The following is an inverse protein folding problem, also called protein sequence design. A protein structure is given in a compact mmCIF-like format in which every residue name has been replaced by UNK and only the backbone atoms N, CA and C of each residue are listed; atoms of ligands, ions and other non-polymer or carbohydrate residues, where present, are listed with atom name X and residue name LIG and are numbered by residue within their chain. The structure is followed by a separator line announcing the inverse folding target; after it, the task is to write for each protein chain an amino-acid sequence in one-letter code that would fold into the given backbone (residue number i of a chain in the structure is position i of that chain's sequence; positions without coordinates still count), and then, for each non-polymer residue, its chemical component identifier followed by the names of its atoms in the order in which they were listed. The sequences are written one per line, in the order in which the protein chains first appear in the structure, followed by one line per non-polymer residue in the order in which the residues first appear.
data_IF_636300575260
#
_entry.id   IF_636300575260
#
_cell.length_a   1.000
_cell.length_b   1.000
_cell.length_c   1.000
_cell.angle_alpha   90.00
_cell.angle_beta   90.00
_cell.angle_gamma   90.00
#
_symmetry.space_group_name_H-M   'P 1'
#
loop_
_entity.id
_entity.type
_entity.pdbx_description
1 polymer ?
#
# COMPACT_ATOMS: atom_id res chain seq x y z
N UNK A 1 9.45 -48.15 0.90
CA UNK A 1 9.12 -49.28 -0.67
C UNK A 1 10.71 -49.08 -1.37
N UNK A 2 11.25 -50.58 -1.48
CA UNK A 2 12.16 -51.13 -2.28
C UNK A 2 11.88 -51.70 -3.57
N UNK A 3 11.33 -51.77 -4.50
CA UNK A 3 11.14 -51.62 -5.70
C UNK A 3 11.88 -52.36 -6.41
N UNK A 4 11.98 -53.19 -6.96
CA UNK A 4 13.25 -53.59 -7.21
C UNK A 4 12.80 -54.42 -8.74
N UNK A 5 12.50 -53.06 -9.74
CA UNK A 5 12.36 -53.41 -10.95
C UNK A 5 13.11 -53.50 -11.97
N UNK A 6 13.39 -54.71 -12.44
CA UNK A 6 14.55 -55.39 -13.31
C UNK A 6 13.93 -55.06 -14.29
N UNK A 7 14.04 -54.12 -15.52
CA UNK A 7 13.67 -54.58 -16.88
C UNK A 7 14.70 -55.24 -17.97
N UNK A 8 14.71 -56.55 -18.86
CA UNK A 8 15.34 -56.76 -19.59
C UNK A 8 14.81 -56.23 -20.66
N UNK A 9 15.93 -56.09 -21.53
CA UNK A 9 15.67 -55.92 -23.15
C UNK A 9 15.60 -57.11 -23.73
N UNK A 10 14.76 -58.02 -24.32
CA UNK A 10 14.89 -59.09 -25.01
C UNK A 10 14.42 -58.38 -26.35
N UNK A 11 14.70 -59.52 -27.55
CA UNK A 11 14.85 -59.24 -28.84
C UNK A 11 13.40 -58.40 -29.07
N UNK A 12 12.31 -58.40 -28.73
CA UNK A 12 11.09 -57.81 -29.21
C UNK A 12 10.62 -56.66 -28.03
N UNK A 13 10.54 -55.37 -28.93
CA UNK A 13 10.93 -53.93 -27.80
C UNK A 13 9.28 -53.76 -27.39
N UNK A 14 8.51 -54.66 -27.60
CA UNK A 14 6.99 -54.07 -27.13
C UNK A 14 5.82 -54.41 -25.86
N UNK A 15 6.32 -55.58 -25.11
CA UNK A 15 5.99 -56.63 -24.19
C UNK A 15 6.59 -55.84 -22.43
N UNK A 16 6.46 -55.38 -22.13
CA UNK A 16 7.23 -55.28 -20.23
C UNK A 16 5.86 -56.82 -19.46
N UNK A 17 7.15 -57.66 -19.44
CA UNK A 17 6.59 -58.42 -18.55
C UNK A 17 6.92 -57.92 -17.03
N UNK A 18 5.84 -58.37 -16.12
CA UNK A 18 6.67 -58.28 -14.53
C UNK A 18 6.89 -59.59 -14.09
N UNK A 19 7.68 -59.23 -13.99
CA UNK A 19 8.85 -60.81 -13.46
C UNK A 19 9.11 -60.76 -11.96
N UNK A 20 8.62 -60.07 -11.03
CA UNK A 20 9.02 -60.05 -9.63
C UNK A 20 8.13 -58.97 -8.53
N UNK A 21 7.18 -59.71 -7.88
CA UNK A 21 6.30 -58.91 -6.82
C UNK A 21 6.84 -59.51 -5.44
N UNK A 22 7.20 -58.16 -4.85
CA UNK A 22 7.72 -59.26 -3.30
C UNK A 22 6.48 -58.42 -2.60
N UNK A 23 5.94 -58.71 -1.84
CA UNK A 23 4.13 -58.35 -1.26
C UNK A 23 5.16 -58.10 0.66
N UNK A 24 6.68 -59.00 0.92
CA UNK A 24 7.06 -58.25 2.20
C UNK A 24 7.43 -57.04 2.22
N UNK A 25 7.10 -56.41 3.19
CA UNK A 25 7.03 -55.16 3.83
C UNK A 25 7.96 -55.35 5.21
N UNK A 26 8.87 -54.67 5.10
CA UNK A 26 9.97 -54.34 6.36
C UNK A 26 9.31 -53.49 7.57
N UNK A 27 7.98 -53.23 7.55
CA UNK A 27 7.30 -52.09 8.19
C UNK A 27 5.13 -52.88 8.60
N UNK A 28 4.75 -52.46 9.39
CA UNK A 28 3.35 -52.61 9.45
C UNK A 28 2.79 -51.74 7.77
N UNK A 29 2.12 -51.92 6.96
CA UNK A 29 0.95 -51.28 6.50
C UNK A 29 0.24 -50.12 7.42
N UNK A 30 0.42 -49.10 6.85
CA UNK A 30 -0.55 -47.59 7.52
C UNK A 30 -1.54 -48.34 6.99
N UNK A 31 -2.85 -47.82 8.65
CA UNK A 31 -4.31 -48.63 8.00
C UNK A 31 -4.75 -47.09 7.47
N UNK A 32 -5.78 -47.40 6.81
CA UNK A 32 -6.90 -46.08 5.94
C UNK A 32 -6.15 -45.00 6.61
N UNK A 33 -7.64 -44.84 8.06
CA UNK A 33 -7.09 -44.11 8.79
C UNK A 33 -5.11 -43.09 8.95
N UNK A 34 -4.30 -43.61 8.78
CA UNK A 34 -3.19 -43.76 8.62
C UNK A 34 -2.41 -43.01 7.79
N UNK A 35 -3.12 -43.60 6.88
CA UNK A 35 -2.48 -43.43 5.57
C UNK A 35 -2.75 -41.86 5.03
N UNK A 36 -4.54 -41.34 5.41
CA UNK A 36 -4.88 -40.35 5.38
C UNK A 36 -4.12 -39.51 4.93
N UNK A 37 -2.80 -39.28 6.32
CA UNK A 37 -1.83 -37.98 6.62
C UNK A 37 -0.49 -38.19 5.64
N UNK A 38 -0.53 -38.96 4.04
CA UNK A 38 0.61 -38.96 3.79
C UNK A 38 0.51 -38.19 2.95
N UNK A 39 1.68 -37.56 2.28
CA UNK A 39 1.35 -36.19 1.95
C UNK A 39 1.11 -36.50 0.06
N UNK A 40 1.45 -37.64 -0.07
CA UNK A 40 1.07 -37.90 -1.63
C UNK A 40 -0.45 -38.27 -1.68
N UNK A 41 -1.15 -37.93 -0.45
CA UNK A 41 -2.90 -38.06 -0.57
C UNK A 41 -3.45 -36.82 -0.45
N UNK A 42 -2.84 -35.55 0.46
CA UNK A 42 -2.53 -34.42 0.27
C UNK A 42 -3.10 -33.83 -0.87
N UNK A 43 -4.11 -34.11 -1.59
CA UNK A 43 -4.36 -33.10 -2.93
C UNK A 43 -5.66 -32.01 -2.53
N UNK A 44 -5.77 -30.95 -2.41
CA UNK A 44 -6.95 -30.16 -3.06
C UNK A 44 -7.06 -30.32 -4.55
N UNK A 45 -8.61 -30.81 -4.51
CA UNK A 45 -9.03 -30.71 -6.45
C UNK A 45 -9.95 -29.56 -6.10
N UNK A 46 -9.50 -30.03 -7.89
CA UNK A 46 -10.30 -27.96 -8.79
C UNK A 46 -11.76 -28.10 -7.65
N UNK A 47 -12.76 -29.06 -7.49
CA UNK A 47 -13.78 -28.38 -6.54
C UNK A 47 -13.31 -27.51 -5.41
N UNK A 48 -12.59 -28.58 -4.99
CA UNK A 48 -12.16 -27.79 -3.29
C UNK A 48 -11.54 -26.13 -3.56
N UNK A 49 -10.35 -26.22 -4.55
CA UNK A 49 -9.97 -24.85 -4.75
C UNK A 49 -11.35 -24.08 -5.33
N UNK A 50 -11.85 -23.99 -5.55
CA UNK A 50 -13.19 -23.37 -6.39
C UNK A 50 -14.03 -23.20 -5.16
N UNK A 51 -14.41 -24.11 -4.12
CA UNK A 51 -14.92 -23.47 -2.99
C UNK A 51 -14.16 -22.66 -2.01
N UNK A 52 -12.72 -23.04 -1.77
CA UNK A 52 -12.00 -22.30 -0.96
C UNK A 52 -11.91 -20.88 -1.37
N UNK A 53 -12.13 -20.34 -2.86
CA UNK A 53 -11.99 -19.26 -3.27
C UNK A 53 -13.29 -18.41 -2.95
N UNK A 54 -14.14 -19.34 -2.80
CA UNK A 54 -16.13 -18.35 -2.95
C UNK A 54 -16.33 -18.29 -1.22
N UNK A 55 -15.42 -19.25 -0.52
CA UNK A 55 -15.38 -18.56 0.71
C UNK A 55 -14.41 -17.90 1.34
N UNK A 56 -13.56 -17.53 0.54
CA UNK A 56 -12.34 -16.59 0.80
C UNK A 56 -12.99 -15.05 0.13
N UNK A 57 -13.37 -14.87 -1.09
CA UNK A 57 -14.24 -13.65 -1.53
C UNK A 57 -15.33 -13.17 -0.76
N UNK A 58 -15.81 -14.26 -0.22
CA UNK A 58 -17.34 -13.96 0.71
C UNK A 58 -16.44 -13.21 2.41
N UNK A 59 -14.97 -13.75 2.79
CA UNK A 59 -14.38 -12.70 3.63
C UNK A 59 -14.21 -13.60 4.61
N UNK A 60 -13.96 -14.59 4.85
CA UNK A 60 -13.54 -15.91 5.54
C UNK A 60 -12.29 -16.10 6.05
N UNK A 61 -11.49 -16.36 7.30
CA UNK A 61 -10.58 -16.28 7.41
C UNK A 61 -10.56 -17.95 7.41
N UNK A 62 -8.81 -18.27 6.88
CA UNK A 62 -8.53 -20.07 6.78
C UNK A 62 -9.06 -20.80 7.53
N UNK A 63 -8.72 -20.52 8.87
CA UNK A 63 -9.36 -21.54 9.70
C UNK A 63 -11.09 -21.52 9.93
N UNK A 64 -11.51 -20.48 9.41
CA UNK A 64 -13.04 -20.76 9.41
C UNK A 64 -13.36 -21.00 7.83
N UNK A 65 -12.69 -21.42 6.70
CA UNK A 65 -12.65 -22.22 5.62
C UNK A 65 -12.56 -23.50 5.79
N UNK A 66 -11.35 -23.66 6.60
CA UNK A 66 -11.32 -25.25 6.84
C UNK A 66 -12.71 -25.94 7.81
N UNK A 67 -13.22 -24.87 8.37
CA UNK A 67 -14.54 -25.04 9.38
C UNK A 67 -15.29 -25.57 8.32
N UNK A 68 -15.64 -24.97 7.74
CA UNK A 68 -16.80 -24.78 6.90
C UNK A 68 -16.80 -25.79 5.62
N UNK A 69 -15.84 -26.06 5.30
CA UNK A 69 -15.06 -27.52 4.49
C UNK A 69 -15.19 -28.81 5.37
N UNK A 70 -14.90 -28.65 6.65
CA UNK A 70 -15.43 -29.80 7.33
C UNK A 70 -16.81 -30.16 7.40
N UNK A 71 -17.49 -29.29 8.08
CA UNK A 71 -19.18 -29.64 7.94
C UNK A 71 -19.61 -29.57 6.65
N UNK A 72 -19.14 -29.25 5.72
CA UNK A 72 -19.82 -29.42 4.39
C UNK A 72 -19.82 -30.91 3.68
N UNK A 73 -18.40 -31.34 4.31
CA UNK A 73 -17.89 -32.83 4.07
C UNK A 73 -18.58 -33.91 5.05
N UNK A 74 -18.89 -33.25 6.24
CA UNK A 74 -19.75 -34.04 7.11
C UNK A 74 -18.44 -35.14 8.01
N UNK A 75 -17.18 -33.85 8.17
CA UNK A 75 -16.05 -34.98 8.51
C UNK A 75 -15.71 -34.18 9.89
N UNK A 76 -15.00 -34.80 10.15
CA UNK A 76 -14.11 -34.34 11.89
C UNK A 76 -13.55 -33.37 11.72
N UNK A 77 -12.69 -32.62 12.59
CA UNK A 77 -12.25 -31.60 12.30
C UNK A 77 -10.74 -32.11 12.40
N UNK A 78 -9.70 -31.98 11.07
CA UNK A 78 -8.35 -32.28 11.04
C UNK A 78 -8.28 -33.55 9.97
N UNK A 79 -9.92 -34.07 9.57
CA UNK A 79 -9.95 -35.15 8.69
C UNK A 79 -9.91 -34.71 7.13
N UNK A 80 -9.97 -33.49 6.71
CA UNK A 80 -9.86 -33.07 5.47
C UNK A 80 -8.39 -33.47 4.62
N UNK A 81 -8.93 -34.32 3.30
CA UNK A 81 -7.86 -34.59 2.60
C UNK A 81 -6.47 -33.43 2.11
N UNK A 82 -6.57 -31.92 3.40
CA UNK A 82 -5.69 -31.18 3.04
C UNK A 82 -5.60 -30.19 4.24
N UNK A 83 -4.72 -29.56 5.02
CA UNK A 83 -4.18 -28.87 6.02
C UNK A 83 -4.37 -27.51 5.60
N UNK A 84 -4.56 -26.48 6.92
CA UNK A 84 -4.33 -25.23 6.41
C UNK A 84 -3.35 -24.62 5.86
N UNK A 85 -2.10 -25.01 6.11
CA UNK A 85 -0.94 -24.96 5.01
C UNK A 85 -0.82 -24.86 3.47
N UNK A 86 -1.99 -25.76 3.06
CA UNK A 86 -1.60 -26.36 1.86
C UNK A 86 -3.17 -24.94 1.30
N UNK A 87 -4.09 -24.53 1.86
CA UNK A 87 -4.80 -23.56 1.92
C UNK A 87 -4.23 -22.65 1.48
N UNK A 88 -3.12 -22.07 2.78
CA UNK A 88 -2.16 -21.18 2.51
C UNK A 88 -1.68 -20.58 1.11
N UNK A 89 -1.20 -22.53 0.89
CA UNK A 89 -0.11 -22.13 -0.40
C UNK A 89 -0.96 -22.26 -1.36
N UNK A 90 -2.08 -22.74 -1.57
CA UNK A 90 -3.04 -22.28 -2.78
C UNK A 90 -3.18 -20.90 -3.22
N UNK A 91 -3.65 -20.18 -1.86
CA UNK A 91 -3.93 -18.95 -2.17
C UNK A 91 -2.82 -18.04 -2.37
N UNK A 92 -1.73 -18.35 -2.02
CA UNK A 92 -0.41 -18.05 -2.61
C UNK A 92 -0.36 -18.24 -3.75
N UNK A 93 -0.34 -19.38 -4.45
CA UNK A 93 0.02 -19.70 -5.93
C UNK A 93 -1.17 -18.89 -6.76
N UNK A 94 -2.29 -18.99 -6.05
CA UNK A 94 -3.53 -18.30 -7.09
C UNK A 94 -3.02 -16.83 -7.01
N UNK A 95 -2.90 -16.35 -5.99
CA UNK A 95 -2.60 -14.81 -6.21
C UNK A 95 -1.81 -14.45 -6.81
N UNK A 96 -0.36 -15.60 -6.81
CA UNK A 96 0.72 -15.46 -8.05
C UNK A 96 0.38 -15.36 -9.69
N UNK A 97 -0.49 -16.53 -9.56
CA UNK A 97 -1.57 -16.74 -10.96
C UNK A 97 -2.37 -15.42 -11.42
N UNK A 98 -3.20 -14.91 -10.52
CA UNK A 98 -3.86 -13.63 -10.70
C UNK A 98 -2.97 -12.36 -11.56
N UNK A 99 -2.19 -13.10 -12.27
CA UNK A 99 -1.10 -11.59 -13.54
C UNK A 99 -2.25 -10.75 -14.24
N UNK A 100 -3.59 -11.60 -14.07
CA UNK A 100 -4.68 -10.51 -14.59
C UNK A 100 -4.89 -9.38 -14.59
N UNK A 101 -5.50 -9.46 -13.11
CA UNK A 101 -5.62 -7.69 -12.13
C UNK A 101 -5.19 -7.28 -12.64
N UNK A 102 -3.89 -6.91 -13.23
CA UNK A 102 -2.91 -5.65 -13.26
C UNK A 102 -3.61 -5.57 -15.03
N UNK A 103 -3.38 -6.66 -15.84
CA UNK A 103 -3.83 -6.58 -17.15
C UNK A 103 -5.64 -6.24 -17.81
N UNK A 104 -5.87 -6.42 -16.80
CA UNK A 104 -7.87 -6.27 -16.56
C UNK A 104 -8.05 -4.34 -16.24
N UNK A 105 -7.18 -4.39 -15.24
CA UNK A 105 -7.53 -3.00 -15.12
C UNK A 105 -6.76 -2.58 -15.78
N UNK A 106 -5.55 -2.43 -16.90
CA UNK A 106 -5.25 -1.45 -17.74
C UNK A 106 -5.71 -1.63 -19.23
N UNK A 107 -6.50 -2.66 -19.23
CA UNK A 107 -7.44 -2.84 -20.15
C UNK A 107 -9.02 -1.78 -20.13
N UNK A 108 -9.22 -1.67 -18.62
CA UNK A 108 -10.18 -0.87 -18.35
C UNK A 108 -10.07 0.67 -18.46
N UNK A 109 -8.82 0.76 -18.28
CA UNK A 109 -8.11 2.40 -18.49
C UNK A 109 -7.94 2.53 -19.95
N UNK A 110 -7.80 1.44 -20.37
CA UNK A 110 -8.21 1.85 -22.11
C UNK A 110 -8.87 2.19 -23.23
N UNK A 111 -9.98 0.97 -22.10
CA UNK A 111 -11.25 1.72 -23.59
C UNK A 111 -11.74 3.07 -22.15
N UNK A 112 -11.85 3.24 -21.11
CA UNK A 112 -12.13 4.52 -20.39
C UNK A 112 -11.44 5.64 -20.90
N UNK A 113 -10.23 6.01 -21.54
CA UNK A 113 -9.28 6.43 -22.30
C UNK A 113 -9.66 7.04 -23.33
N UNK A 114 -10.60 5.83 -24.05
CA UNK A 114 -11.03 5.91 -25.51
C UNK A 114 -12.16 6.41 -25.76
N UNK A 115 -13.34 6.19 -24.54
CA UNK A 115 -14.40 6.84 -24.64
C UNK A 115 -14.14 8.33 -24.09
N UNK A 116 -13.37 8.51 -22.76
CA UNK A 116 -13.29 9.65 -22.43
C UNK A 116 -11.56 10.19 -22.63
N UNK A 117 -11.77 11.64 -23.27
CA UNK A 117 -10.49 12.08 -23.62
C UNK A 117 -10.05 12.53 -22.50
N UNK A 118 -10.40 13.18 -21.35
CA UNK A 118 -10.24 13.61 -20.28
C UNK A 118 -9.27 12.68 -18.95
N UNK A 119 -10.13 11.39 -19.18
CA UNK A 119 -9.34 10.14 -18.31
C UNK A 119 -7.81 10.23 -18.46
N UNK A 120 -7.17 10.50 -17.77
CA UNK A 120 -5.67 10.38 -17.63
C UNK A 120 -5.16 8.97 -16.81
N UNK A 121 -3.87 8.63 -17.20
CA UNK A 121 -3.31 7.29 -16.30
C UNK A 121 -2.19 7.39 -17.31
N UNK A 122 -1.24 6.90 -16.43
CA UNK A 122 0.36 6.05 -16.91
C UNK A 122 0.44 5.10 -16.05
N UNK A 123 1.35 4.47 -16.45
CA UNK A 123 2.22 3.09 -15.87
C UNK A 123 3.07 2.85 -16.35
N UNK A 124 3.98 1.67 -15.45
CA UNK A 124 5.37 1.19 -15.80
C UNK A 124 5.78 -0.02 -15.60
N UNK A 125 5.86 -0.70 -16.19
CA UNK A 125 6.09 -2.24 -15.83
C UNK A 125 7.54 -2.46 -15.18
N UNK A 126 7.98 -3.55 -14.92
CA UNK A 126 9.51 -4.08 -14.17
C UNK A 126 9.80 -4.94 -15.46
N UNK A 127 11.11 -5.24 -14.75
CA UNK A 127 11.97 -6.20 -15.90
C UNK A 127 10.86 -7.81 -16.75
N UNK A 128 10.54 -7.86 -15.36
CA UNK A 128 9.70 -9.16 -15.60
C UNK A 128 7.84 -8.98 -15.71
N UNK A 129 8.03 -7.70 -16.45
CA UNK A 129 6.52 -7.42 -17.10
C UNK A 129 5.60 -7.44 -16.04
N UNK A 130 5.59 -7.36 -14.87
CA UNK A 130 4.77 -6.86 -13.66
C UNK A 130 4.72 -5.51 -13.50
N UNK A 131 3.25 -4.97 -13.27
CA UNK A 131 3.00 -3.68 -13.28
C UNK A 131 3.66 -3.32 -12.06
N UNK A 132 4.30 -2.25 -11.95
CA UNK A 132 5.81 -1.37 -11.28
C UNK A 132 4.87 -0.30 -10.44
N UNK A 133 4.59 0.81 -11.22
CA UNK A 133 3.63 1.98 -10.86
C UNK A 133 2.96 2.14 -11.85
N UNK A 134 1.66 3.04 -11.51
CA UNK A 134 0.43 3.04 -12.08
C UNK A 134 -0.27 4.40 -11.37
N UNK A 135 -0.60 5.20 -12.45
CA UNK A 135 -1.21 6.95 -11.74
C UNK A 135 -2.35 6.83 -12.72
N UNK A 136 -3.47 7.48 -12.36
CA UNK A 136 -5.16 7.48 -13.14
C UNK A 136 -5.77 8.63 -12.14
N UNK A 137 -6.08 9.64 -13.09
CA UNK A 137 -6.42 10.85 -13.13
C UNK A 137 -8.62 10.53 -13.58
N UNK A 138 -9.63 9.95 -13.09
CA UNK A 138 -10.79 9.75 -13.98
C UNK A 138 -11.33 11.21 -14.21
N UNK A 139 -12.39 11.30 -15.19
CA UNK A 139 -12.15 12.36 -16.29
C UNK A 139 -12.79 13.39 -15.08
N UNK A 140 -13.75 13.68 -14.24
CA UNK A 140 -14.10 14.62 -13.10
C UNK A 140 -13.05 15.13 -12.16
N UNK A 141 -12.28 13.86 -11.85
CA UNK A 141 -11.13 14.79 -11.39
C UNK A 141 -9.99 15.51 -12.06
N UNK A 142 -9.71 15.34 -13.29
CA UNK A 142 -8.96 15.55 -14.39
C UNK A 142 -9.42 17.30 -14.40
N UNK A 143 -10.54 17.20 -14.35
CA UNK A 143 -11.47 18.29 -15.29
C UNK A 143 -11.13 19.54 -13.48
N UNK A 144 -10.96 18.71 -12.80
CA UNK A 144 -10.80 19.84 -11.48
C UNK A 144 -9.36 20.20 -11.46
N UNK A 145 -8.51 19.42 -11.46
CA UNK A 145 -7.32 19.58 -11.68
C UNK A 145 -6.90 20.69 -12.84
N UNK A 146 -7.67 20.74 -13.79
CA UNK A 146 -7.26 21.71 -14.42
C UNK A 146 -8.02 22.78 -13.83
N UNK A 147 -9.28 23.55 -13.55
CA UNK A 147 -9.69 24.40 -12.78
C UNK A 147 -8.40 24.72 -11.59
N UNK A 148 -8.40 23.72 -10.83
CA UNK A 148 -8.21 24.30 -9.53
C UNK A 148 -6.45 23.98 -8.94
N UNK A 149 -6.05 22.97 -9.87
CA UNK A 149 -4.70 22.55 -9.37
C UNK A 149 -3.87 23.50 -9.31
N UNK A 150 -3.65 24.67 -8.82
CA UNK A 150 -2.72 25.84 -9.14
C UNK A 150 -1.75 25.19 -7.43
N UNK A 151 -2.90 24.48 -6.62
CA UNK A 151 -2.16 24.38 -5.43
C UNK A 151 -2.64 22.36 -5.80
N UNK A 152 -1.51 21.91 -4.77
CA UNK A 152 -2.15 20.61 -5.13
C UNK A 152 -0.90 19.93 -3.35
N UNK A 153 -1.85 18.93 -2.39
CA UNK A 153 -1.45 18.50 -1.79
C UNK A 153 -0.93 17.12 -2.12
N UNK A 154 -0.17 16.47 -1.84
CA UNK A 154 0.36 15.37 -2.26
C UNK A 154 0.29 14.23 -0.75
N UNK A 155 -0.65 13.38 -0.71
CA UNK A 155 -0.48 12.47 0.35
C UNK A 155 -0.03 11.06 -0.28
N UNK A 156 1.71 11.35 -0.50
CA UNK A 156 2.17 9.82 -0.87
C UNK A 156 2.54 9.24 0.68
N UNK A 157 2.76 8.27 0.04
CA UNK A 157 3.59 6.78 1.79
C UNK A 157 1.92 7.01 2.94
N UNK A 158 1.04 6.46 2.09
CA UNK A 158 0.27 4.95 2.77
C UNK A 158 0.11 3.55 2.56
N UNK A 159 0.12 3.26 3.18
CA UNK A 159 0.31 1.55 2.85
C UNK A 159 -0.98 1.50 2.44
N UNK A 160 -1.33 0.66 1.69
CA UNK A 160 -2.59 -0.05 1.35
C UNK A 160 -2.91 -1.21 2.28
N UNK A 161 -3.68 -2.32 2.12
CA UNK A 161 -4.33 -3.65 2.83
C UNK A 161 -2.96 -4.26 2.18
N UNK A 162 -2.05 -4.36 1.07
CA UNK A 162 -1.37 -5.12 0.41
C UNK A 162 -0.18 -4.50 0.55
N UNK A 163 0.49 -3.49 1.23
CA UNK A 163 1.44 -3.53 1.89
C UNK A 163 2.08 -2.14 0.38
N UNK A 164 1.35 -1.70 -0.37
CA UNK A 164 2.29 -0.43 -0.97
C UNK A 164 1.50 0.15 -0.85
N UNK A 165 2.84 1.04 -1.27
CA UNK A 165 2.36 3.04 -1.38
C UNK A 165 1.46 3.04 -2.41
N UNK A 166 0.45 4.02 -1.39
CA UNK A 166 -0.51 4.66 -1.91
C UNK A 166 -0.38 6.06 -2.20
N UNK A 167 -0.12 7.48 -3.39
CA UNK A 167 -0.72 9.03 -3.60
C UNK A 167 -1.77 9.20 -4.16
N UNK A 168 -2.30 10.35 -3.51
CA UNK A 168 -3.24 10.78 -3.64
C UNK A 168 -2.56 12.66 -3.67
N UNK A 169 -3.46 12.87 -5.11
CA UNK A 169 -3.25 14.47 -5.32
C UNK A 169 -4.55 14.88 -5.02
N UNK A 170 -4.59 15.93 -3.77
CA UNK A 170 -6.16 16.68 -3.65
C UNK A 170 -5.52 18.42 -4.09
N UNK A 171 -6.52 18.97 -3.64
CA UNK A 171 -6.77 20.30 -3.87
C UNK A 171 -7.89 20.70 -3.18
N UNK A 172 -8.25 22.36 -3.29
CA UNK A 172 -9.40 23.13 -2.86
C UNK A 172 -10.37 23.63 -3.83
N UNK A 173 -12.15 23.49 -4.17
CA UNK A 173 -12.58 24.35 -4.99
C UNK A 173 -12.81 25.44 -3.96
N UNK A 174 -13.39 26.32 -4.77
CA UNK A 174 -13.99 27.81 -4.60
C UNK A 174 -14.75 27.68 -3.49
N UNK A 175 -15.45 26.57 -2.73
CA UNK A 175 -16.38 26.43 -1.62
C UNK A 175 -15.74 25.96 -0.56
N UNK A 176 -13.93 25.47 -0.65
CA UNK A 176 -13.52 25.23 0.43
C UNK A 176 -13.76 23.67 0.97
N UNK A 177 -14.18 22.84 -0.52
CA UNK A 177 -13.99 21.80 -0.10
C UNK A 177 -12.70 20.61 -0.73
N UNK A 178 -12.67 19.70 -0.32
CA UNK A 178 -10.85 18.59 -0.52
C UNK A 178 -11.91 18.14 -1.77
N UNK A 179 -11.41 18.17 -2.83
CA UNK A 179 -11.56 17.67 -4.19
C UNK A 179 -9.89 16.85 -4.88
N UNK A 180 -10.49 15.21 -5.14
CA UNK A 180 -9.58 14.69 -5.44
C UNK A 180 -8.92 15.06 -7.03
N UNK A 181 -7.32 15.31 -7.20
CA UNK A 181 -7.09 15.37 -8.54
C UNK A 181 -6.57 13.74 -9.28
N UNK A 182 -6.85 13.18 -8.78
CA UNK A 182 -5.74 11.53 -8.72
C UNK A 182 -5.02 10.42 -8.05
N UNK A 183 -4.83 9.30 -8.74
CA UNK A 183 -4.30 8.59 -7.31
C UNK A 183 -2.87 7.94 -7.96
N UNK A 184 -2.16 7.28 -7.19
CA UNK A 184 -1.58 6.28 -7.61
C UNK A 184 -0.96 5.42 -6.73
N UNK A 185 -0.25 4.15 -7.51
CA UNK A 185 -0.22 3.17 -6.67
C UNK A 185 1.41 2.87 -7.08
N UNK A 186 1.89 2.44 -6.47
CA UNK A 186 3.29 2.27 -6.71
C UNK A 186 3.80 1.40 -5.93
N UNK A 187 4.88 0.58 -6.53
CA UNK A 187 5.62 -1.05 -5.81
C UNK A 187 6.30 -0.19 -4.41
N UNK A 188 7.13 0.37 -4.21
CA UNK A 188 7.90 0.71 -3.63
C UNK A 188 8.45 2.35 -2.86
N UNK A 189 8.20 2.65 -1.73
CA UNK A 189 8.84 3.89 -1.29
C UNK A 189 10.45 4.24 -1.42
N UNK A 190 10.58 4.86 -2.99
CA UNK A 190 11.62 5.10 -3.48
C UNK A 190 11.82 6.56 -4.19
N UNK A 191 12.59 7.17 -3.85
CA UNK A 191 13.20 8.52 -4.66
C UNK A 191 12.94 7.98 -6.25
N UNK A 192 13.31 6.97 -6.65
CA UNK A 192 13.02 6.57 -8.12
C UNK A 192 11.21 6.68 -8.50
N UNK A 193 11.08 5.63 -7.62
CA UNK A 193 9.21 5.91 -7.51
C UNK A 193 8.57 7.47 -7.68
N UNK A 194 8.80 7.81 -6.69
CA UNK A 194 8.23 9.52 -6.23
C UNK A 194 8.74 10.24 -7.35
N UNK A 195 10.09 10.39 -7.71
CA UNK A 195 10.16 11.30 -9.27
C UNK A 195 9.80 10.62 -10.26
N UNK A 196 9.21 9.38 -11.11
CA UNK A 196 8.11 8.47 -11.77
C UNK A 196 7.04 9.33 -11.64
N UNK A 197 6.57 8.95 -10.62
CA UNK A 197 5.02 9.67 -10.38
C UNK A 197 5.03 11.14 -10.63
N UNK A 198 6.07 11.97 -10.04
CA UNK A 198 6.17 13.35 -10.23
C UNK A 198 6.43 14.18 -11.68
N UNK A 199 6.92 13.09 -12.42
CA UNK A 199 7.58 12.90 -13.88
C UNK A 199 5.52 12.90 -14.40
N UNK A 200 4.76 12.10 -14.02
CA UNK A 200 3.67 11.68 -14.71
C UNK A 200 2.65 12.83 -14.41
N UNK A 201 3.09 12.84 -13.07
CA UNK A 201 1.86 14.35 -12.66
C UNK A 201 1.87 15.56 -13.19
N UNK A 202 3.18 16.00 -12.96
CA UNK A 202 3.52 17.46 -13.37
C UNK A 202 3.33 17.98 -14.85
N UNK A 203 3.25 17.36 -15.64
CA UNK A 203 2.70 17.64 -17.41
C UNK A 203 1.26 17.66 -17.47
N UNK A 204 0.44 17.09 -16.45
CA UNK A 204 -0.71 17.58 -16.81
C UNK A 204 -1.40 19.08 -16.51
N UNK A 205 -0.50 19.69 -15.21
CA UNK A 205 -0.85 20.61 -14.97
C UNK A 205 0.66 21.32 -14.07
N UNK A 206 1.35 21.87 -14.16
CA UNK A 206 2.31 22.26 -12.89
C UNK A 206 1.89 23.16 -11.55
N UNK A 207 1.72 23.01 -10.63
CA UNK A 207 1.12 23.79 -9.56
C UNK A 207 2.22 24.51 -9.12
N UNK A 208 1.54 25.86 -8.62
CA UNK A 208 2.47 27.42 -8.45
C UNK A 208 2.76 26.77 -7.16
N UNK A 209 1.85 25.89 -6.06
CA UNK A 209 2.36 25.47 -4.57
C UNK A 209 2.35 23.82 -4.83
N UNK A 210 2.86 23.51 -4.11
CA UNK A 210 2.51 21.83 -3.04
C UNK A 210 3.15 21.88 -1.98
N UNK A 211 2.07 20.90 -1.43
CA UNK A 211 2.62 20.54 0.64
C UNK A 211 2.49 18.77 0.05
N UNK A 212 4.07 18.52 0.07
CA UNK A 212 4.37 17.13 0.06
C UNK A 212 5.75 16.88 1.18
N UNK A 213 6.05 15.71 1.33
CA UNK A 213 6.71 15.06 2.05
C UNK A 213 8.62 15.29 1.43
N UNK A 214 8.40 15.13 0.15
CA UNK A 214 9.41 14.72 -0.42
C UNK A 214 10.00 16.13 -1.53
N UNK A 215 11.22 16.98 -1.99
CA UNK A 215 11.43 17.76 -2.56
C UNK A 215 11.83 17.66 -3.71
N UNK A 216 11.14 17.45 -5.00
CA UNK A 216 11.62 17.14 -6.54
C UNK A 216 11.36 18.14 -7.31
N UNK A 217 11.10 19.49 -6.82
CA UNK A 217 10.58 20.58 -8.26
C UNK A 217 10.99 21.47 -7.84
N UNK A 218 11.78 22.17 -9.09
CA UNK A 218 13.01 23.72 -8.66
C UNK A 218 11.99 24.84 -9.20
N UNK A 219 10.67 24.46 -10.16
CA UNK A 219 9.83 25.01 -10.51
C UNK A 219 8.67 25.72 -9.50
N UNK A 220 8.39 24.48 -8.62
CA UNK A 220 6.89 24.79 -7.66
C UNK A 220 7.55 25.21 -6.51
N UNK A 221 6.35 25.90 -5.75
CA UNK A 221 6.95 26.23 -4.24
C UNK A 221 6.28 25.36 -3.43
N UNK A 222 7.75 24.65 -2.80
CA UNK A 222 7.27 23.33 -1.20
C UNK A 222 7.21 23.85 -0.50
N UNK A 223 6.37 23.06 0.52
CA UNK A 223 6.00 23.47 1.67
C UNK A 223 5.99 22.12 2.44
N UNK A 224 6.37 21.45 3.18
CA UNK A 224 6.06 20.33 4.04
C UNK A 224 4.90 20.30 4.78
N UNK A 225 3.36 19.56 5.12
CA UNK A 225 3.00 19.86 6.04
C UNK A 225 2.75 19.30 6.91
N UNK A 226 2.14 20.41 8.04
CA UNK A 226 2.13 20.23 9.40
C UNK A 226 1.89 19.26 10.19
N UNK A 227 0.82 18.19 9.60
CA UNK A 227 0.92 16.73 9.95
C UNK A 227 1.44 15.74 9.58
N UNK A 228 2.44 15.87 8.78
CA UNK A 228 3.47 14.84 8.79
C UNK A 228 4.67 15.22 9.46
N UNK A 229 5.05 16.44 9.74
CA UNK A 229 5.77 17.13 10.87
C UNK A 229 5.67 16.45 11.73
N UNK A 230 4.67 16.61 12.77
CA UNK A 230 3.95 16.24 13.93
C UNK A 230 3.76 14.96 14.05
N UNK A 231 3.11 14.42 13.30
CA UNK A 231 3.36 12.99 13.08
C UNK A 231 4.31 12.17 13.66
N UNK A 232 5.68 12.75 13.43
CA UNK A 232 7.01 12.00 14.02
C UNK A 232 7.22 12.99 15.03
N UNK A 233 7.02 13.46 15.77
CA UNK A 233 7.13 14.59 16.91
C UNK A 233 6.83 12.95 18.48
N UNK A 234 5.96 12.44 17.94
CA UNK A 234 5.65 11.16 19.37
C UNK A 234 7.10 10.37 19.56
N UNK A 235 7.88 10.09 18.00
CA UNK A 235 9.04 9.39 17.94
C UNK A 235 10.16 9.98 18.53
N UNK A 236 10.12 11.37 18.58
CA UNK A 236 11.35 11.88 18.32
C UNK A 236 11.52 12.70 20.38
N UNK A 237 10.19 13.08 20.65
CA UNK A 237 9.86 13.86 21.49
C UNK A 237 9.01 12.92 22.93
N UNK A 238 8.82 11.84 23.03
CA UNK A 238 7.95 11.25 23.88
C UNK A 238 9.01 10.62 25.17
N UNK A 239 9.88 10.06 24.51
CA UNK A 239 10.46 9.37 25.70
C UNK A 239 11.80 10.14 26.14
N UNK A 240 11.89 11.43 25.65
CA UNK A 240 12.76 12.40 26.34
C UNK A 240 12.07 13.33 27.10
N UNK A 241 10.83 13.71 26.50
CA UNK A 241 9.96 14.81 28.03
C UNK A 241 9.37 14.29 28.74
N UNK A 242 8.53 12.84 28.39
CA UNK A 242 7.26 12.19 29.20
C UNK A 242 6.28 13.01 29.59
N UNK A 243 6.22 13.73 30.81
CA UNK A 243 4.87 14.75 30.87
C UNK A 243 4.98 15.91 30.10
N UNK A 244 6.47 16.44 29.68
CA UNK A 244 6.03 17.59 28.94
C UNK A 244 5.73 17.64 27.23
N UNK A 245 5.33 16.20 27.13
CA UNK A 245 5.51 16.34 25.34
C UNK A 245 4.33 16.92 24.99
N UNK A 246 3.08 17.12 25.75
CA UNK A 246 1.60 17.87 25.66
C UNK A 246 2.18 19.32 25.38
N UNK A 247 2.90 19.51 26.63
CA UNK A 247 3.17 21.22 26.41
C UNK A 247 4.05 21.65 25.34
N UNK A 248 5.06 20.62 24.90
CA UNK A 248 6.00 21.33 23.96
C UNK A 248 4.87 21.25 22.53
N UNK A 249 4.11 19.54 22.32
CA UNK A 249 3.10 20.67 20.91
C UNK A 249 2.50 21.73 20.76
N UNK A 250 2.05 21.87 22.35
CA UNK A 250 1.29 22.93 22.18
C UNK A 250 1.90 23.88 22.05
N UNK A 251 3.13 24.07 22.84
CA UNK A 251 4.29 25.57 22.36
C UNK A 251 4.23 25.37 20.84
N UNK A 252 4.57 24.34 20.05
CA UNK A 252 5.06 24.55 18.99
C UNK A 252 3.76 24.92 18.36
N UNK A 253 2.36 24.22 18.41
CA UNK A 253 1.57 24.70 17.44
C UNK A 253 1.15 26.56 17.90
N UNK A 254 1.54 27.22 18.69
CA UNK A 254 1.13 28.42 19.03
C UNK A 254 2.16 29.13 18.04
N UNK A 255 3.54 28.77 18.25
CA UNK A 255 4.55 29.27 17.02
C UNK A 255 4.62 28.82 15.69
N UNK A 256 3.82 28.38 15.39
CA UNK A 256 3.14 27.44 14.09
C UNK A 256 2.23 28.85 13.43
N UNK A 257 1.59 29.12 14.24
CA UNK A 257 0.49 30.31 14.08
C UNK A 257 1.08 31.71 14.02
N UNK A 258 2.11 31.68 14.17
CA UNK A 258 3.07 33.25 13.96
C UNK A 258 3.18 33.72 13.10
N UNK A 259 2.36 34.73 12.38
CA UNK A 259 2.35 35.29 11.27
C UNK A 259 3.47 36.10 10.41
N UNK A 260 4.43 36.36 11.35
CA UNK A 260 5.62 37.37 10.73
C UNK A 260 7.25 36.33 10.92
N UNK A 261 7.95 36.65 10.11
CA UNK A 261 9.44 35.97 10.12
C UNK A 261 10.27 36.36 11.68
N UNK A 262 9.97 37.44 11.91
CA UNK A 262 10.56 38.56 13.38
C UNK A 262 9.80 37.33 14.79
N UNK A 263 9.04 37.49 14.70
CA UNK A 263 8.47 36.89 15.58
C UNK A 263 8.63 35.21 15.78
N UNK A 264 8.89 34.82 14.62
CA UNK A 264 9.00 32.94 14.62
C UNK A 264 10.40 33.11 15.31
N UNK A 265 11.53 33.99 14.64
CA UNK A 265 12.94 33.82 15.12
C UNK A 265 13.13 34.49 16.43
N UNK A 266 12.03 35.03 17.19
CA UNK A 266 12.12 35.97 18.33
C UNK A 266 11.74 34.64 19.40
N UNK A 267 10.46 33.85 19.06
CA UNK A 267 9.93 33.14 19.64
C UNK A 267 10.45 31.29 19.96
N UNK A 268 10.89 31.17 18.43
CA UNK A 268 11.48 29.69 18.35
C UNK A 268 12.76 29.40 19.44
N UNK A 269 13.70 30.03 20.00
CA UNK A 269 14.92 30.27 20.68
C UNK A 269 14.08 29.95 22.08
N UNK A 270 13.10 30.30 22.77
CA UNK A 270 12.72 30.75 23.88
C UNK A 270 11.48 29.42 24.00
N UNK A 271 10.99 29.02 23.12
CA UNK A 271 10.10 27.48 23.08
C UNK A 271 11.38 26.48 23.25
N UNK A 272 12.45 26.47 22.25
CA UNK A 272 13.42 25.30 22.41
C UNK A 272 13.90 25.21 24.10
N UNK A 273 14.01 26.28 24.56
CA UNK A 273 15.22 26.45 25.65
C UNK A 273 14.35 26.04 26.99
N UNK A 274 12.58 26.45 26.70
CA UNK A 274 11.76 25.92 28.31
C UNK A 274 12.00 24.44 28.34
N UNK A 275 12.34 23.43 26.95
CA UNK A 275 12.01 22.03 26.62
C UNK A 275 13.72 21.73 27.12
N UNK A 276 14.76 22.30 26.88
CA UNK A 276 16.10 22.06 27.02
C UNK A 276 17.16 21.17 25.88
N UNK A 277 15.82 21.72 24.50
CA UNK A 277 16.05 20.62 23.37
C UNK A 277 17.04 21.58 22.11
N UNK A 278 17.87 22.35 22.87
CA UNK A 278 19.28 23.46 21.94
C UNK A 278 19.55 22.28 20.94
N UNK A 279 20.32 21.45 21.65
CA UNK A 279 21.02 20.04 20.93
C UNK A 279 20.55 19.11 20.42
N UNK A 280 19.23 18.92 20.29
CA UNK A 280 18.40 18.07 19.88
C UNK A 280 18.84 17.94 18.43
N UNK A 281 19.07 16.99 17.58
CA UNK A 281 19.59 16.48 16.64
C UNK A 281 18.14 16.98 15.32
N UNK A 282 16.59 16.40 15.89
CA UNK A 282 15.38 16.92 15.08
C UNK A 282 15.13 18.38 15.21
N UNK A 283 15.29 18.76 16.07
CA UNK A 283 15.15 20.53 16.37
C UNK A 283 15.54 21.14 15.30
N UNK A 284 17.13 20.99 15.05
CA UNK A 284 18.14 21.40 14.41
C UNK A 284 17.60 21.56 13.39
N UNK A 285 17.27 20.53 12.98
CA UNK A 285 16.52 19.75 11.69
C UNK A 285 15.60 20.69 11.13
N UNK A 286 14.64 20.89 11.98
CA UNK A 286 13.40 21.70 12.07
C UNK A 286 13.34 22.78 11.58
N UNK A 287 14.45 23.25 12.28
CA UNK A 287 14.67 24.76 12.16
C UNK A 287 15.46 25.23 10.98
N UNK A 288 16.32 24.25 10.61
CA UNK A 288 17.42 24.09 8.85
C UNK A 288 16.60 24.57 7.83
N UNK A 289 15.18 23.49 7.98
CA UNK A 289 14.19 23.62 6.77
C UNK A 289 12.99 24.95 7.23
N UNK A 290 13.15 25.58 8.09
CA UNK A 290 11.89 26.58 8.46
C UNK A 290 11.10 27.49 7.32
N UNK A 291 12.04 27.52 6.35
CA UNK A 291 11.53 28.14 5.20
C UNK A 291 10.22 27.23 4.34
N UNK A 292 10.48 26.33 4.11
CA UNK A 292 9.62 24.86 3.95
C UNK A 292 8.09 24.49 4.64
N UNK A 293 8.25 24.72 6.09
CA UNK A 293 6.92 24.39 6.53
C UNK A 293 6.22 25.89 7.87
N UNK A 294 7.26 26.71 8.35
CA UNK A 294 6.41 27.80 8.99
C UNK A 294 5.44 28.32 7.97
N UNK A 295 4.72 29.13 8.61
CA UNK A 295 3.78 30.07 7.54
C UNK A 295 3.83 31.23 7.53
N UNK A 296 5.02 31.85 8.43
CA UNK A 296 5.14 33.25 8.23
C UNK A 296 6.24 33.20 7.50
N UNK A 297 7.06 32.25 6.50
CA UNK A 297 7.99 31.99 5.52
C UNK A 297 7.24 31.54 4.45
N UNK A 298 6.25 31.04 4.69
CA UNK A 298 5.30 30.52 3.02
C UNK A 298 4.23 32.01 2.46
N UNK A 299 3.98 32.83 3.22
CA UNK A 299 3.13 33.71 3.26
C UNK A 299 2.99 34.80 1.72
N UNK A 300 3.93 34.66 1.04
CA UNK A 300 4.40 35.26 0.00
C UNK A 300 3.52 34.22 -1.37
N UNK A 301 3.23 33.15 -0.68
CA UNK A 301 2.52 32.16 -1.88
C UNK A 301 1.10 31.53 -1.11
N UNK A 302 0.08 31.33 -2.20
CA UNK A 302 -0.82 30.89 -2.14
C UNK A 302 -0.98 29.37 -1.84
N UNK A 303 -1.41 29.10 -1.09
CA UNK A 303 -1.63 27.49 -0.35
C UNK A 303 -3.22 26.96 -0.23
N UNK A 304 -3.96 28.03 -0.48
CA UNK A 304 -5.51 27.37 -0.39
C UNK A 304 -6.30 26.93 1.42
N UNK A 305 -5.19 27.65 2.13
CA UNK A 305 -5.15 27.19 3.50
C UNK A 305 -5.02 25.51 3.84
N UNK A 306 -4.09 25.22 3.26
CA UNK A 306 -3.28 23.83 3.02
C UNK A 306 -2.49 23.62 3.82
N UNK A 307 -1.90 24.80 4.15
CA UNK A 307 -1.14 25.25 5.51
C UNK A 307 -1.63 25.25 6.77
N UNK A 308 -2.50 25.24 6.82
CA UNK A 308 -3.44 25.18 7.96
C UNK A 308 -3.69 23.75 9.28
N UNK A 309 -3.50 23.41 10.13
CA UNK A 309 -3.43 22.42 11.15
C UNK A 309 -4.35 22.26 10.83
N UNK A 310 -6.05 22.16 10.73
CA UNK A 310 -7.41 21.92 10.84
C UNK A 310 -7.37 21.78 9.65
N UNK A 311 -7.31 22.19 8.20
CA UNK A 311 -7.27 21.50 6.64
C UNK A 311 -6.55 20.41 6.60
N UNK A 312 -4.93 20.20 6.93
CA UNK A 312 -4.33 19.34 6.98
C UNK A 312 -4.61 18.19 7.84
N UNK A 313 -5.64 18.08 8.57
CA UNK A 313 -6.23 17.11 9.36
C UNK A 313 -7.48 16.96 8.64
N UNK A 314 -8.21 17.51 8.23
CA UNK A 314 -9.50 17.47 7.79
C UNK A 314 -8.90 16.52 5.79
N UNK A 315 -8.09 17.37 5.38
CA UNK A 315 -7.21 16.33 4.20
C UNK A 315 -6.83 15.04 4.40
N UNK A 316 -6.28 14.79 5.69
CA UNK A 316 -6.06 13.68 6.19
C UNK A 316 -6.98 12.66 6.37
N UNK A 317 -8.45 13.09 6.84
CA UNK A 317 -9.49 12.14 7.21
C UNK A 317 -10.23 12.16 5.82
N UNK A 318 -10.09 13.02 4.96
CA UNK A 318 -10.41 12.49 3.74
C UNK A 318 -9.82 11.45 3.12
N UNK A 319 -8.21 11.30 2.78
CA UNK A 319 -7.61 10.61 2.66
C UNK A 319 -7.95 9.02 2.91
N UNK A 320 -7.92 9.05 4.71
CA UNK A 320 -8.10 7.95 5.21
C UNK A 320 -9.44 6.89 4.90
N UNK A 321 -10.49 7.72 3.86
CA UNK A 321 -11.66 6.90 3.42
C UNK A 321 -11.24 5.99 1.87
N UNK A 322 -10.48 6.27 1.57
CA UNK A 322 -9.83 5.54 0.41
C UNK A 322 -9.17 4.52 0.59
N UNK A 323 -8.64 4.29 2.25
CA UNK A 323 -7.94 3.37 2.39
C UNK A 323 -9.02 2.38 3.39
N UNK A 324 -9.76 2.45 3.93
CA UNK A 324 -10.89 1.69 4.50
C UNK A 324 -11.87 1.06 3.62
N UNK A 325 -12.25 1.76 2.97
CA UNK A 325 -13.05 1.31 1.61
C UNK A 325 -12.41 -0.28 1.24
N UNK A 326 -13.05 -1.14 1.10
CA UNK A 326 -12.88 -2.69 1.16
C UNK A 326 -13.01 -2.42 -0.40
N UNK A 327 -12.12 -1.42 -1.57
CA UNK A 327 -12.31 -1.10 -3.05
C UNK A 327 -11.21 -2.45 -3.26
N UNK A 328 -11.39 -3.54 -3.18
CA UNK A 328 -10.98 -4.53 -3.89
C UNK A 328 -10.88 -3.41 -5.49
N UNK A 329 -9.68 -2.93 -6.58
CA UNK A 329 -9.93 -3.07 -7.68
C UNK A 329 -10.38 -4.13 -8.51
N UNK A 330 -11.88 -4.56 -7.90
CA UNK A 330 -12.51 -5.35 -8.48
C UNK A 330 -13.49 -4.71 -9.75
#
# INVERSE_FOLDING_TARGET
MRTKLKKYVDIFPNESHLVEFIAEHNHELLSEEEAYFLLSHCTITKEYENRILLLKDAGLRVPQIMRVMESEKNVKHGYLSFIPKDVYNLLIYISSERKNDANDLLHYYQVEKEENCNFQYSYKFDRDRKLEHIFWSPTHCFDWYQKFGDVAFDTTYKINAYDKPFGNFVGIDNQGRTILFGCALLRNETTNAFSWLMKVFMPLKSPKTILTDQQEMPLTKHAFCMWHITSKFSGWFTALLCKQYSQLCASFYQLYKVDTQEEFENQWPQVIEKFNMQNNKHVLGLYGIRRYWVPAYLHDYFFAEMTTIGRSESINTFVKQFRNSHVCLS
#
